data_IF_762176702905
#
_entry.id   IF_762176702905
#
_cell.length_a   1.000
_cell.length_b   1.000
_cell.length_c   1.000
_cell.angle_alpha   90.00
_cell.angle_beta   90.00
_cell.angle_gamma   90.00
#
_symmetry.space_group_name_H-M   'P 1'
#
loop_
_entity.id
_entity.type
_entity.pdbx_description
1 polymer ?
#
# COMPACT_ATOMS: atom_id res chain seq x y z
N UNK A 1 4.20 21.35 13.91
CA UNK A 1 2.93 20.25 13.10
C UNK A 1 2.83 18.75 13.88
N UNK A 2 2.04 18.59 14.21
CA UNK A 2 1.71 17.12 14.45
C UNK A 2 1.84 15.76 13.55
N UNK A 3 3.26 15.29 13.76
CA UNK A 3 3.30 14.10 13.21
C UNK A 3 1.64 13.13 12.79
N UNK A 4 0.86 13.46 12.11
CA UNK A 4 -0.08 12.79 11.74
C UNK A 4 -0.25 11.45 11.24
N UNK A 5 0.31 10.58 12.36
CA UNK A 5 0.42 9.36 12.29
C UNK A 5 -0.51 8.08 11.30
N UNK A 6 -1.78 8.60 11.63
CA UNK A 6 -3.37 8.73 10.32
C UNK A 6 -2.67 8.69 8.99
N UNK A 7 -1.93 9.87 8.66
CA UNK A 7 -1.82 10.02 6.92
C UNK A 7 -0.85 9.25 6.63
N UNK A 8 0.43 9.39 7.94
CA UNK A 8 1.74 8.50 7.33
C UNK A 8 1.04 6.64 7.61
N UNK A 9 0.19 6.34 8.36
CA UNK A 9 -0.02 4.92 8.01
C UNK A 9 -1.29 4.84 6.74
N UNK A 10 -1.97 5.95 6.17
CA UNK A 10 -2.48 5.62 4.77
C UNK A 10 -1.66 5.60 3.72
N UNK A 11 -0.32 6.80 3.76
CA UNK A 11 0.65 6.61 2.55
C UNK A 11 1.10 5.18 3.05
N UNK A 12 2.22 4.85 3.77
CA UNK A 12 2.30 3.10 3.88
C UNK A 12 1.05 1.87 3.51
N UNK A 13 -0.16 2.45 3.94
CA UNK A 13 -0.68 1.29 3.34
C UNK A 13 -0.72 1.18 1.65
N UNK A 14 -0.75 2.66 1.35
CA UNK A 14 -0.75 3.01 -0.35
C UNK A 14 0.45 2.04 -1.08
N UNK A 15 1.47 2.27 -0.81
CA UNK A 15 2.78 1.39 -0.91
C UNK A 15 2.85 0.09 -0.79
N UNK A 16 2.25 -0.51 0.17
CA UNK A 16 2.13 -1.77 0.68
C UNK A 16 1.12 -2.49 -0.15
N UNK A 17 0.21 -2.15 -0.86
CA UNK A 17 -1.04 -2.14 -1.32
C UNK A 17 -0.34 -2.22 -2.95
N UNK A 18 0.86 -1.21 -3.52
CA UNK A 18 1.12 -1.36 -5.09
C UNK A 18 2.10 -2.87 -4.74
N UNK A 19 2.84 -2.44 -3.92
CA UNK A 19 3.76 -4.17 -3.47
C UNK A 19 3.13 -5.20 -3.78
N UNK A 20 1.86 -5.35 -3.19
CA UNK A 20 0.72 -6.86 -2.63
C UNK A 20 0.38 -7.03 -4.34
N UNK A 21 -0.24 -5.94 -5.12
CA UNK A 21 -0.64 -6.15 -6.27
C UNK A 21 0.08 -6.44 -6.95
N UNK A 22 1.57 -6.46 -7.36
CA UNK A 22 2.57 -6.17 -8.16
C UNK A 22 2.99 -7.82 -7.40
N UNK A 23 3.19 -8.37 -6.52
CA UNK A 23 3.64 -9.34 -5.93
C UNK A 23 2.07 -10.78 -6.98
N UNK A 24 1.60 -10.36 -6.46
CA UNK A 24 0.12 -11.22 -7.12
C UNK A 24 -0.26 -11.03 -8.61
N UNK A 25 0.50 -9.97 -9.40
CA UNK A 25 0.11 -10.04 -10.58
C UNK A 25 1.91 -10.77 -11.32
N UNK A 26 2.68 -10.71 -10.74
CA UNK A 26 3.82 -11.75 -10.91
C UNK A 26 3.74 -13.60 -11.09
N UNK A 27 2.92 -13.75 -9.71
CA UNK A 27 2.70 -14.88 -9.37
C UNK A 27 1.24 -15.51 -9.62
N UNK A 28 0.30 -14.90 -10.14
CA UNK A 28 -0.77 -15.07 -10.15
C UNK A 28 -1.52 -14.95 -11.56
N UNK A 29 -1.02 -13.79 -11.95
CA UNK A 29 -1.15 -13.52 -13.54
C UNK A 29 -2.15 -12.10 -13.12
N UNK A 30 -3.39 -12.37 -12.20
CA UNK A 30 -4.10 -11.21 -11.55
C UNK A 30 -3.90 -10.88 -9.88
N UNK A 31 -4.60 -9.94 -10.14
CA UNK A 31 -4.96 -9.01 -9.09
C UNK A 31 -5.80 -8.23 -8.86
N UNK A 32 -6.38 -7.94 -7.41
CA UNK A 32 -7.38 -7.55 -7.00
C UNK A 32 -7.09 -6.13 -7.90
N UNK A 33 -8.97 -6.00 -8.64
CA UNK A 33 -8.79 -4.84 -9.51
C UNK A 33 -9.40 -3.15 -9.04
N UNK A 34 -10.17 -3.91 -7.37
CA UNK A 34 -10.43 -2.76 -6.97
C UNK A 34 -9.56 -1.82 -6.41
N UNK A 35 -8.22 -2.45 -5.71
CA UNK A 35 -7.13 -1.98 -4.75
C UNK A 35 -6.49 -1.56 -5.97
N UNK A 36 -6.35 -2.30 -7.49
CA UNK A 36 -5.27 -2.06 -8.51
C UNK A 36 -6.59 -0.27 -9.11
N UNK A 37 -7.53 -0.27 -9.19
CA UNK A 37 -8.02 0.54 -9.73
C UNK A 37 -7.57 2.14 -8.70
N UNK A 38 -7.83 1.99 -7.48
CA UNK A 38 -7.18 2.93 -6.49
C UNK A 38 -6.06 3.07 -6.57
N UNK A 39 -5.09 2.06 -6.53
CA UNK A 39 -4.08 2.62 -6.68
C UNK A 39 -3.26 3.30 -8.01
N UNK A 40 -4.35 3.33 -8.98
CA UNK A 40 -3.84 3.58 -10.74
C UNK A 40 -4.70 5.63 -10.07
N UNK A 41 -5.78 5.40 -9.42
CA UNK A 41 -6.65 6.72 -9.30
C UNK A 41 -5.49 7.77 -8.31
N UNK A 42 -4.89 6.87 -7.19
CA UNK A 42 -3.98 7.89 -6.62
C UNK A 42 -3.09 8.61 -7.53
N UNK A 43 -2.32 8.22 -8.38
CA UNK A 43 -1.63 9.19 -9.01
C UNK A 43 -2.24 9.92 -10.53
N UNK A 44 -3.19 10.51 -10.36
CA UNK A 44 -4.32 10.84 -11.39
C UNK A 44 -4.67 12.47 -10.27
N UNK A 45 -4.66 11.74 -9.19
CA UNK A 45 -5.16 12.83 -8.03
C UNK A 45 -4.52 14.17 -7.67
N UNK A 46 -3.97 14.95 -8.92
CA UNK A 46 -3.71 16.41 -8.60
C UNK A 46 -3.72 17.36 -7.17
N UNK A 47 -5.03 17.47 -6.79
CA UNK A 47 -5.26 18.19 -5.92
C UNK A 47 -6.31 17.47 -4.81
N UNK A 48 -6.02 16.75 -3.79
CA UNK A 48 -6.19 15.89 -2.67
C UNK A 48 -6.54 16.79 -1.78
N UNK A 49 -7.92 16.81 -1.27
CA UNK A 49 -8.25 17.74 0.03
C UNK A 49 -7.62 17.22 1.46
N UNK A 50 -7.06 15.63 0.98
CA UNK A 50 -6.84 14.76 2.58
C UNK A 50 -5.88 13.63 1.81
N UNK A 51 -4.94 13.13 2.60
CA UNK A 51 -4.13 11.70 2.25
C UNK A 51 -5.29 10.69 1.81
N UNK A 52 -6.62 10.54 2.56
CA UNK A 52 -7.16 9.50 2.37
C UNK A 52 -8.36 10.25 0.73
N UNK A 53 -8.23 11.17 0.26
CA UNK A 53 -8.95 11.40 -0.66
C UNK A 53 -8.28 11.06 -2.09
N UNK A 54 -6.69 10.92 -1.44
CA UNK A 54 -5.57 10.76 -2.68
C UNK A 54 -5.94 9.30 -2.91
N UNK A 55 -6.31 8.19 -2.20
CA UNK A 55 -7.06 6.80 -2.68
C UNK A 55 -8.85 6.90 -2.71
N UNK A 56 -9.11 7.53 -3.22
CA UNK A 56 -10.81 7.60 -3.29
C UNK A 56 -11.43 7.90 -1.94
N UNK A 57 -11.41 8.34 -1.35
CA UNK A 57 -11.66 9.15 0.35
C UNK A 57 -12.65 7.88 1.11
N UNK A 58 -12.53 6.96 0.71
CA UNK A 58 -12.84 5.74 1.84
C UNK A 58 -11.59 4.65 2.42
N UNK A 59 -11.52 4.15 3.14
CA UNK A 59 -10.55 3.27 4.18
C UNK A 59 -10.39 2.04 3.35
N UNK A 60 -11.97 1.51 3.21
CA UNK A 60 -11.90 0.39 2.45
C UNK A 60 -11.14 -0.14 1.29
N UNK A 61 -10.82 1.56 0.56
CA UNK A 61 -9.79 1.44 -0.58
C UNK A 61 -8.37 0.52 0.23
N UNK A 62 -7.99 1.07 0.81
CA UNK A 62 -6.79 0.57 1.15
C UNK A 62 -6.72 -0.70 2.19
N UNK A 63 -7.64 -1.32 2.61
CA UNK A 63 -7.61 -2.65 3.30
C UNK A 63 -6.19 -3.70 2.99
N UNK A 64 -6.35 -3.56 1.73
CA UNK A 64 -5.33 -4.66 1.08
C UNK A 64 -4.02 -4.36 1.42
N UNK A 65 -3.73 -2.67 1.80
CA UNK A 65 -2.72 -1.99 1.73
C UNK A 65 -2.71 -2.02 3.68
N UNK A 66 -3.22 -2.43 4.19
CA UNK A 66 -3.54 -2.10 5.81
C UNK A 66 -3.25 -3.43 6.08
N UNK A 67 -3.53 -4.23 5.79
CA UNK A 67 -3.45 -5.85 6.22
C UNK A 67 -2.01 -6.07 5.44
N UNK A 68 -2.31 -5.94 4.58
CA UNK A 68 -0.12 -5.77 3.88
C UNK A 68 0.86 -5.51 4.59
N UNK A 69 0.52 -4.33 5.12
CA UNK A 69 1.47 -3.35 6.17
C UNK A 69 1.64 -4.03 7.46
N UNK A 70 0.51 -4.53 8.01
CA UNK A 70 0.49 -5.03 9.82
C UNK A 70 1.42 -6.54 8.74
N UNK A 71 0.80 -7.20 7.81
CA UNK A 71 2.01 -8.59 7.39
C UNK A 71 3.28 -8.14 7.45
N UNK A 72 3.73 -7.17 6.95
CA UNK A 72 5.33 -6.40 7.05
C UNK A 72 5.86 -6.32 8.36
N UNK A 73 4.80 -5.62 9.18
CA UNK A 73 5.33 -5.07 10.09
C UNK A 73 5.74 -6.55 11.37
N UNK A 74 4.63 -7.44 11.00
CA UNK A 74 4.36 -8.58 11.96
C UNK A 74 4.97 -9.71 11.80
N UNK A 75 5.52 -9.73 10.47
CA UNK A 75 6.36 -10.77 9.68
C UNK A 75 7.54 -10.53 10.33
N UNK A 76 8.20 -11.10 11.83
CA UNK A 76 9.72 -11.61 12.16
C UNK A 76 10.21 -12.64 11.06
N UNK A 77 10.59 -11.90 9.87
CA UNK A 77 11.90 -12.56 9.05
C UNK A 77 11.98 -13.48 8.48
N UNK A 78 11.15 -14.19 8.70
CA UNK A 78 10.43 -15.63 8.09
C UNK A 78 9.22 -15.84 6.91
N UNK A 79 9.35 -16.08 5.54
CA UNK A 79 8.10 -16.24 5.02
C UNK A 79 8.13 -15.36 3.22
N UNK A 80 7.55 -15.00 3.04
CA UNK A 80 6.68 -14.24 2.14
C UNK A 80 6.29 -13.16 2.15
N UNK A 81 6.18 -12.76 3.37
CA UNK A 81 6.48 -11.85 4.07
C UNK A 81 7.69 -10.95 4.01
N UNK A 82 9.00 -11.28 3.73
CA UNK A 82 10.35 -10.82 3.70
C UNK A 82 10.50 -10.56 2.43
N UNK A 83 10.03 -10.82 1.13
CA UNK A 83 9.74 -10.45 0.19
C UNK A 83 9.27 -9.22 -0.20
N UNK A 84 7.80 -9.39 0.52
CA UNK A 84 7.41 -7.68 0.35
C UNK A 84 7.86 -6.82 1.33
N UNK A 85 8.81 -6.50 2.40
CA UNK A 85 9.34 -5.68 3.15
C UNK A 85 10.72 -5.56 1.95
N UNK A 86 11.55 -6.14 1.74
CA UNK A 86 12.22 -6.20 0.52
C UNK A 86 11.87 -5.32 -0.62
N UNK A 87 10.89 -5.40 -1.33
CA UNK A 87 9.86 -4.34 -1.89
C UNK A 87 9.80 -3.01 -1.85
N UNK A 88 9.21 -3.02 -0.42
CA UNK A 88 9.35 -2.31 0.10
C UNK A 88 10.29 -0.75 0.56
N UNK A 89 11.50 -1.80 1.21
CA UNK A 89 12.36 -1.59 1.30
C UNK A 89 13.31 -1.05 0.22
N UNK A 90 13.64 -1.56 -0.90
CA UNK A 90 13.99 -0.99 -1.86
C UNK A 90 13.19 0.04 -2.76
N UNK A 91 11.94 0.61 -2.94
CA UNK A 91 11.37 1.30 -3.25
C UNK A 91 11.11 2.46 -2.07
N UNK A 92 11.90 2.42 -0.81
CA UNK A 92 12.11 3.69 -0.10
C UNK A 92 12.90 4.08 -0.27
N UNK A 93 14.34 3.73 -0.85
CA UNK A 93 15.54 4.10 -0.89
C UNK A 93 16.48 3.84 0.03
N UNK A 94 16.46 2.56 0.80
CA UNK A 94 17.47 2.82 2.10
C UNK A 94 18.63 1.71 1.37
#
# INVERSE_FOLDING_TARGET
>A
MAKNYYDITLAMAGISQAARLVQQLAHEGQCDRDALHTSLNSLLQMNPSSTLAVFGGEECNLKVGLETLMGVLNANNKGPGAELTRYTISLDGA
#
